data_IF_297373652141
#
_entry.id   IF_297373652141
#
_cell.length_a   1.000
_cell.length_b   1.000
_cell.length_c   1.000
_cell.angle_alpha   90.00
_cell.angle_beta   90.00
_cell.angle_gamma   90.00
#
_symmetry.space_group_name_H-M   'P 1'
#
loop_
_entity.id
_entity.type
_entity.pdbx_description
1 polymer ?
#
# COMPACT_ATOMS: atom_id res chain seq x y z
N UNK A 1 17.99 11.14 3.49
CA UNK A 1 17.20 9.79 3.20
C UNK A 1 17.86 8.94 2.53
N UNK A 2 18.21 7.60 2.82
CA UNK A 2 19.05 6.79 2.22
C UNK A 2 17.56 5.81 1.07
N UNK A 3 18.25 5.46 0.39
CA UNK A 3 17.51 4.67 -0.63
C UNK A 3 18.73 3.54 -1.14
N UNK A 4 17.78 2.42 -1.19
CA UNK A 4 18.73 0.84 -1.11
C UNK A 4 18.30 -0.10 -2.35
N UNK A 5 18.96 -0.56 -3.48
CA UNK A 5 17.91 -1.60 -4.33
C UNK A 5 17.83 -3.04 -3.54
N UNK A 6 16.71 -3.45 -3.03
CA UNK A 6 17.06 -4.70 -2.41
C UNK A 6 16.37 -5.86 -3.03
N UNK A 7 17.20 -6.59 -3.68
CA UNK A 7 16.85 -7.92 -4.02
C UNK A 7 16.10 -8.77 -2.63
N UNK A 8 14.49 -9.79 -3.28
CA UNK A 8 14.59 -10.92 -2.53
C UNK A 8 13.40 -11.75 -3.31
N UNK A 9 13.21 -12.58 -2.89
CA UNK A 9 12.09 -13.33 -3.48
C UNK A 9 10.70 -13.28 -3.16
N UNK A 10 9.97 -12.73 -4.72
CA UNK A 10 8.63 -12.09 -4.05
C UNK A 10 7.70 -13.37 -4.92
N UNK A 11 6.94 -14.50 -4.08
CA UNK A 11 6.68 -15.37 -4.79
C UNK A 11 7.63 -16.25 -5.37
N UNK A 12 6.76 -16.37 -6.48
CA UNK A 12 7.11 -17.06 -7.99
C UNK A 12 8.71 -16.06 -8.47
N UNK A 13 8.23 -14.68 -8.42
CA UNK A 13 9.57 -13.53 -9.05
C UNK A 13 10.75 -13.59 -8.02
N UNK A 14 11.83 -12.84 -9.32
CA UNK A 14 12.55 -12.16 -8.21
C UNK A 14 12.61 -10.55 -8.43
N UNK A 15 11.86 -10.59 -7.00
CA UNK A 15 11.58 -9.40 -6.77
C UNK A 15 12.70 -8.13 -6.71
N UNK A 16 12.78 -6.83 -6.90
CA UNK A 16 13.40 -5.87 -6.39
C UNK A 16 13.24 -4.50 -6.15
N UNK A 17 12.63 -4.58 -4.71
CA UNK A 17 11.95 -3.08 -4.13
C UNK A 17 13.31 -1.82 -3.78
N UNK A 18 12.66 -0.82 -3.04
CA UNK A 18 13.61 -0.06 -2.80
C UNK A 18 13.21 0.22 -1.26
N UNK A 19 14.58 -0.16 -0.40
CA UNK A 19 13.97 0.39 1.03
C UNK A 19 14.83 1.54 1.12
N UNK A 20 13.70 2.17 2.10
CA UNK A 20 14.28 3.84 2.50
C UNK A 20 14.14 4.54 3.53
N UNK A 21 15.40 4.58 4.45
CA UNK A 21 15.45 5.30 5.88
C UNK A 21 16.07 6.26 5.85
N UNK A 22 16.03 7.41 6.95
CA UNK A 22 16.97 8.68 7.47
C UNK A 22 18.27 7.84 8.38
N UNK A 23 19.27 7.71 7.70
CA UNK A 23 20.22 7.27 8.25
C UNK A 23 21.33 8.19 9.58
N UNK A 24 20.73 9.39 9.81
CA UNK A 24 20.66 10.36 10.69
C UNK A 24 19.92 10.29 11.61
N UNK A 25 18.71 9.63 12.26
CA UNK A 25 18.24 8.91 13.33
C UNK A 25 18.58 7.60 13.67
N UNK A 26 18.57 7.97 14.82
CA UNK A 26 19.51 6.91 15.44
C UNK A 26 18.20 5.86 16.44
N UNK A 27 17.84 4.80 16.28
CA UNK A 27 17.51 3.69 17.56
C UNK A 27 16.30 3.47 16.31
N UNK A 28 15.00 1.97 17.05
CA UNK A 28 14.61 1.18 16.05
C UNK A 28 13.75 2.03 15.74
N UNK A 29 12.58 2.39 14.58
CA UNK A 29 11.47 2.70 13.82
C UNK A 29 10.60 2.00 13.41
N UNK A 30 9.24 1.88 13.72
CA UNK A 30 8.21 1.27 12.98
C UNK A 30 8.62 1.07 11.32
N UNK A 31 7.84 -0.34 10.85
CA UNK A 31 8.03 -0.46 9.50
C UNK A 31 6.61 -0.27 8.25
N UNK A 32 7.22 0.95 7.54
CA UNK A 32 6.03 0.70 6.35
C UNK A 32 6.29 0.44 4.83
N UNK A 33 5.43 -0.50 4.58
CA UNK A 33 5.09 -0.99 3.28
C UNK A 33 4.87 -0.29 2.53
N UNK A 34 5.37 0.12 1.44
CA UNK A 34 4.64 1.12 0.25
C UNK A 34 4.13 0.19 -0.74
N UNK A 35 3.10 -0.15 -1.65
CA UNK A 35 3.14 -0.91 -2.67
C UNK A 35 2.18 0.32 -3.54
N UNK A 36 3.22 0.46 -4.34
CA UNK A 36 3.44 1.67 -5.40
C UNK A 36 2.03 1.26 -6.83
N UNK A 37 2.18 2.43 -7.19
CA UNK A 37 0.83 1.85 -7.92
C UNK A 37 1.00 1.40 -9.74
N UNK A 38 0.49 0.83 -10.46
CA UNK A 38 0.56 0.24 -11.43
C UNK A 38 2.10 0.89 -12.32
N UNK A 39 2.71 1.85 -12.24
CA UNK A 39 4.09 2.06 -12.94
C UNK A 39 5.48 1.57 -12.36
N UNK A 40 4.81 0.51 -11.05
CA UNK A 40 5.39 -0.27 -10.17
C UNK A 40 6.94 0.79 -9.43
N UNK A 41 7.90 0.04 -9.11
CA UNK A 41 8.89 0.66 -8.05
C UNK A 41 9.90 1.78 -8.69
N UNK A 42 9.17 3.07 -9.27
CA UNK A 42 9.30 4.23 -10.20
C UNK A 42 9.70 5.52 -9.23
N UNK A 43 10.99 6.27 -9.42
CA UNK A 43 11.40 7.15 -9.06
C UNK A 43 10.42 8.08 -7.85
N UNK A 44 9.32 8.48 -8.60
CA UNK A 44 8.00 8.97 -8.27
C UNK A 44 7.36 8.30 -6.79
N UNK A 45 7.45 7.06 -6.70
CA UNK A 45 7.29 6.16 -6.06
C UNK A 45 8.42 6.21 -4.88
N UNK A 46 9.46 6.11 -5.10
CA UNK A 46 10.59 5.92 -4.14
C UNK A 46 10.34 7.31 -3.47
N UNK A 47 10.41 8.65 -4.12
CA UNK A 47 10.22 9.86 -3.35
C UNK A 47 8.94 9.85 -2.48
N UNK A 48 7.63 9.27 -2.84
CA UNK A 48 6.53 9.40 -1.91
C UNK A 48 6.76 8.54 -0.53
N UNK A 49 7.95 7.75 -0.77
CA UNK A 49 7.67 6.30 0.51
C UNK A 49 9.00 7.45 0.90
N UNK A 50 9.98 7.99 0.32
CA UNK A 50 10.92 9.10 1.14
C UNK A 50 10.41 10.00 1.84
N UNK A 51 9.28 10.68 1.57
CA UNK A 51 8.39 11.85 2.53
C UNK A 51 7.53 10.83 3.34
N UNK A 52 7.02 9.65 3.09
CA UNK A 52 6.14 9.26 4.51
C UNK A 52 7.67 8.63 5.47
N UNK A 53 8.14 8.22 4.96
CA UNK A 53 9.14 7.48 5.69
C UNK A 53 9.73 8.80 6.48
N UNK A 54 9.97 10.08 6.44
CA UNK A 54 11.25 10.98 7.61
C UNK A 54 11.50 10.58 7.98
N UNK A 55 11.45 11.05 9.38
CA UNK A 55 12.14 10.56 10.56
C UNK A 55 11.72 9.54 11.57
N UNK A 56 10.31 8.99 10.83
CA UNK A 56 9.34 8.00 11.58
C UNK A 56 9.36 6.57 11.41
N UNK A 57 10.08 6.26 10.02
CA UNK A 57 9.36 4.79 9.43
C UNK A 57 11.19 4.67 9.05
N UNK A 58 11.06 2.76 8.93
CA UNK A 58 12.07 2.55 7.65
C UNK A 58 11.21 1.88 6.50
N UNK A 59 10.88 2.03 5.88
CA UNK A 59 10.16 1.60 4.69
C UNK A 59 10.53 0.96 3.45
N UNK A 60 9.96 0.15 3.17
CA UNK A 60 10.24 -0.57 1.43
C UNK A 60 8.91 -0.07 0.32
N UNK A 61 9.74 0.30 -0.59
CA UNK A 61 8.55 0.09 -1.87
C UNK A 61 9.28 -1.17 -2.23
N UNK A 62 7.32 -1.92 -2.30
CA UNK A 62 7.66 -3.26 -2.84
C UNK A 62 7.30 -3.31 -4.25
N UNK A 63 8.17 -4.36 -4.70
CA UNK A 63 8.07 -4.86 -6.13
C UNK A 63 6.70 -6.04 -6.77
N UNK A 64 5.75 -5.39 -7.11
CA UNK A 64 4.98 -6.48 -7.34
C UNK A 64 5.08 -7.65 -8.39
N UNK A 65 5.82 -6.86 -9.65
CA UNK A 65 5.88 -7.27 -11.06
C UNK A 65 7.12 -8.05 -11.13
N UNK A 66 8.53 -8.16 -10.37
CA UNK A 66 9.77 -8.67 -10.83
C UNK A 66 10.57 -8.01 -11.20
N UNK A 67 11.84 -7.90 -11.12
CA UNK A 67 13.01 -7.71 -11.31
C UNK A 67 13.53 -6.33 -11.31
N UNK A 68 12.19 -5.43 -10.43
CA UNK A 68 12.48 -3.96 -10.03
C UNK A 68 11.53 -3.23 -11.65
N UNK A 69 10.68 -4.11 -12.43
CA UNK A 69 10.44 -3.29 -13.97
C UNK A 69 9.53 -2.36 -13.25
N UNK A 70 9.45 -1.30 -14.36
CA UNK A 70 8.56 -0.14 -13.96
C UNK A 70 8.53 0.03 -15.91
N UNK A 71 6.96 0.92 -15.88
CA UNK A 71 6.83 1.04 -17.05
C UNK A 71 6.39 2.92 -17.06
N UNK A 72 5.88 3.38 -18.52
CA UNK A 72 5.59 4.94 -18.02
C UNK A 72 4.06 4.42 -18.23
N UNK A 73 3.28 3.99 -18.80
CA UNK A 73 1.61 3.77 -18.94
C UNK A 73 0.92 2.47 -19.16
N UNK A 74 0.37 3.05 -19.69
CA UNK A 74 -0.69 1.68 -20.64
C UNK A 74 0.28 1.56 -22.23
N UNK A 75 -0.10 0.43 -23.29
CA UNK A 75 -0.58 -0.82 -22.44
C UNK A 75 -0.15 -1.64 -21.47
N UNK A 76 1.55 -1.26 -21.33
CA UNK A 76 2.14 -2.52 -20.71
C UNK A 76 1.69 -1.89 -18.77
N UNK A 77 1.29 -1.36 -18.71
CA UNK A 77 1.28 -1.31 -16.64
C UNK A 77 0.00 -1.86 -16.68
N UNK A 78 -1.08 -1.88 -17.27
CA UNK A 78 -2.62 -2.64 -17.63
C UNK A 78 -2.22 -4.07 -17.76
N UNK A 79 -1.26 -4.44 -18.62
CA UNK A 79 -0.64 -6.01 -18.85
C UNK A 79 -0.13 -6.39 -17.66
N UNK A 80 0.84 -6.03 -16.94
CA UNK A 80 0.72 -6.40 -15.73
C UNK A 80 0.10 -6.28 -14.39
N UNK A 81 -0.69 -4.83 -14.79
CA UNK A 81 -1.29 -5.21 -13.20
C UNK A 81 -2.44 -6.16 -13.29
N UNK A 82 -3.10 -6.43 -14.49
CA UNK A 82 -4.27 -7.36 -14.93
C UNK A 82 -3.21 -9.02 -14.48
N UNK A 83 -2.62 -9.54 -14.80
CA UNK A 83 -1.50 -10.50 -14.71
C UNK A 83 -1.52 -10.68 -13.03
N UNK A 84 -1.33 -9.81 -12.32
CA UNK A 84 -1.03 -9.79 -10.93
C UNK A 84 -2.66 -10.29 -10.25
N UNK A 85 -3.51 -9.12 -10.79
CA UNK A 85 -5.02 -9.13 -9.99
C UNK A 85 -5.42 -10.59 -10.83
N UNK A 86 -5.07 -11.23 -11.74
CA UNK A 86 -5.80 -12.75 -12.16
C UNK A 86 -5.00 -13.98 -11.21
N UNK A 87 -4.02 -13.57 -10.69
CA UNK A 87 -3.87 -14.91 -9.29
C UNK A 87 -3.31 -14.14 -8.41
N UNK A 88 -4.73 -13.81 -7.64
CA UNK A 88 -4.43 -13.77 -5.96
C UNK A 88 -3.39 -13.82 -5.16
N UNK A 89 -3.63 -15.77 -5.16
CA UNK A 89 -2.48 -16.31 -4.67
C UNK A 89 -1.14 -15.94 -4.62
N UNK A 90 -0.56 -15.59 -5.73
CA UNK A 90 0.39 -15.54 -6.21
C UNK A 90 0.77 -13.78 -5.61
N UNK A 91 -0.22 -13.18 -5.97
CA UNK A 91 0.09 -11.72 -5.33
C UNK A 91 0.22 -11.17 -3.70
N UNK A 92 -0.63 -12.33 -2.82
CA UNK A 92 -0.69 -12.52 -1.79
C UNK A 92 0.74 -12.75 -0.97
N UNK A 93 0.90 -13.91 -2.14
CA UNK A 93 2.59 -14.51 -1.80
C UNK A 93 3.51 -13.18 -1.69
N UNK A 94 3.49 -12.37 -3.03
CA UNK A 94 4.50 -11.84 -3.10
C UNK A 94 4.33 -9.96 -2.18
N UNK A 95 3.05 -9.82 -1.90
CA UNK A 95 2.64 -9.08 -0.69
C UNK A 95 3.47 -9.37 0.74
N UNK A 96 3.21 -10.63 1.15
CA UNK A 96 3.73 -10.80 2.24
C UNK A 96 5.12 -11.43 2.26
N UNK A 97 5.57 -11.66 1.05
CA UNK A 97 7.30 -11.37 1.16
C UNK A 97 8.07 -10.32 0.86
N UNK A 98 7.36 -9.15 0.57
CA UNK A 98 7.72 -7.67 0.45
C UNK A 98 7.94 -7.32 1.69
N UNK A 99 6.47 -7.79 2.51
CA UNK A 99 6.76 -7.26 4.18
C UNK A 99 8.01 -8.02 4.82
N UNK A 100 7.98 -9.38 4.77
CA UNK A 100 9.14 -10.38 5.24
C UNK A 100 10.69 -9.78 4.93
N UNK A 101 10.69 -9.17 3.67
CA UNK A 101 11.81 -8.65 3.09
C UNK A 101 12.11 -7.39 4.08
N UNK A 102 11.17 -6.49 4.12
CA UNK A 102 11.07 -4.88 5.10
C UNK A 102 11.71 -5.21 6.68
N UNK A 103 11.20 -6.55 6.63
CA UNK A 103 11.42 -6.90 8.71
C UNK A 103 12.96 -7.45 8.15
N UNK A 104 13.13 -8.35 7.51
CA UNK A 104 14.76 -8.67 7.40
C UNK A 104 15.75 -7.87 7.67
N UNK A 105 15.62 -6.91 6.38
CA UNK A 105 16.54 -5.47 5.88
C UNK A 105 16.55 -4.76 7.43
N UNK A 106 15.57 -4.47 7.74
CA UNK A 106 15.45 -3.72 9.10
C UNK A 106 16.26 -4.11 10.26
N UNK A 107 16.22 -5.15 10.64
CA UNK A 107 17.01 -6.70 11.41
C UNK A 107 18.17 -5.80 11.60
N UNK A 108 18.51 -6.72 10.16
CA UNK A 108 20.09 -6.79 10.01
C UNK A 108 20.44 -5.53 10.00
N UNK A 109 19.75 -4.62 9.72
CA UNK A 109 20.43 -3.12 10.10
C UNK A 109 20.15 -2.41 11.81
N UNK A 110 19.65 -3.06 12.09
CA UNK A 110 19.29 -3.13 13.57
C UNK A 110 18.76 -1.13 13.72
N UNK A 111 17.85 -1.06 12.72
CA UNK A 111 16.81 0.52 12.42
C UNK A 111 15.20 -0.17 12.78
N UNK A 112 14.94 -1.28 12.42
CA UNK A 112 13.14 -1.93 12.75
C UNK A 112 12.90 -2.19 14.31
N UNK A 113 11.61 -2.12 14.52
CA UNK A 113 10.52 -2.26 14.99
C UNK A 113 9.95 -2.85 14.94
N UNK A 114 10.23 -4.36 14.56
CA UNK A 114 9.14 -5.43 13.94
C UNK A 114 8.19 -6.13 14.45
N UNK A 115 7.74 -5.04 15.59
CA UNK A 115 6.27 -5.42 16.45
C UNK A 115 5.23 -4.18 16.24
N UNK A 116 6.04 -3.44 15.61
CA UNK A 116 5.31 -2.16 14.66
C UNK A 116 5.20 -1.96 13.25
N UNK A 117 4.26 -2.40 12.52
CA UNK A 117 4.42 -3.06 11.03
C UNK A 117 3.11 -2.31 10.21
N UNK A 118 3.09 -1.78 9.01
CA UNK A 118 2.05 -0.89 8.25
C UNK A 118 2.05 -1.41 7.32
N UNK A 119 1.21 -1.80 5.99
CA UNK A 119 1.02 -1.40 4.59
C UNK A 119 0.34 0.21 4.50
N UNK A 120 1.17 0.80 3.42
CA UNK A 120 0.71 1.99 2.25
C UNK A 120 0.23 1.31 0.93
N UNK A 121 -0.90 1.29 0.42
CA UNK A 121 -1.12 1.42 -0.72
C UNK A 121 -1.54 2.70 -1.93
N UNK A 122 -1.13 2.73 -3.06
CA UNK A 122 -1.58 3.69 -3.80
C UNK A 122 -2.51 2.86 -5.14
N UNK A 123 -3.51 3.38 -5.62
CA UNK A 123 -3.84 2.61 -7.11
C UNK A 123 -3.96 0.74 -7.03
N UNK A 124 -3.29 0.55 -7.77
CA UNK A 124 -3.08 -0.91 -7.96
C UNK A 124 -2.41 -1.64 -6.81
N UNK A 125 -1.49 -0.59 -5.70
CA UNK A 125 -1.17 -0.94 -4.63
C UNK A 125 -2.11 -0.94 -4.00
N UNK A 126 -2.83 0.00 -3.83
CA UNK A 126 -3.88 0.27 -2.70
C UNK A 126 -4.46 -1.50 -2.74
N UNK A 127 -5.31 -2.08 -3.87
CA UNK A 127 -6.04 -3.52 -3.77
C UNK A 127 -4.82 -4.33 -3.47
N UNK A 128 -3.48 -4.27 -3.66
CA UNK A 128 -3.01 -5.25 -3.10
C UNK A 128 -2.54 -5.03 -1.57
N UNK A 129 -2.25 -3.76 -1.30
CA UNK A 129 -2.38 -3.92 0.61
C UNK A 129 -3.32 -4.36 1.38
N UNK A 130 -5.22 -4.33 0.89
CA UNK A 130 -6.45 -5.06 0.75
C UNK A 130 -6.18 -6.36 0.86
N UNK A 131 -5.61 -7.06 -0.13
CA UNK A 131 -5.06 -8.60 -0.27
C UNK A 131 -3.59 -9.12 0.55
N UNK A 132 -2.90 -8.23 0.91
CA UNK A 132 -2.02 -8.42 2.45
C UNK A 132 -2.80 -8.61 3.57
N UNK A 133 -4.14 -7.99 4.28
CA UNK A 133 -4.62 -7.55 4.79
C UNK A 133 -5.81 -8.95 4.66
N UNK A 134 -6.53 -9.09 3.64
CA UNK A 134 -7.03 -10.75 3.87
C UNK A 134 -6.54 -11.90 3.34
N UNK A 135 -5.10 -11.92 3.37
CA UNK A 135 -3.84 -12.94 3.72
C UNK A 135 -3.63 -13.29 5.19
N UNK A 136 -4.29 -12.66 6.07
CA UNK A 136 -4.25 -12.90 7.56
C UNK A 136 -2.86 -11.93 7.94
N UNK A 137 -1.98 -11.88 7.32
CA UNK A 137 -0.70 -10.84 7.68
C UNK A 137 -0.22 -10.25 8.91
N UNK A 138 0.35 -10.43 9.62
CA UNK A 138 0.58 -9.95 11.35
C UNK A 138 1.19 -8.43 10.46
N UNK A 139 0.24 -7.39 10.45
CA UNK A 139 0.21 -5.84 10.42
C UNK A 139 -0.62 -5.44 11.14
N UNK A 140 0.35 -4.07 11.65
CA UNK A 140 -1.00 -3.23 12.43
C UNK A 140 -2.05 -2.31 12.17
N UNK A 141 -1.86 -2.20 10.84
CA UNK A 141 -1.98 -0.96 10.03
C UNK A 141 -2.21 -1.60 8.44
N UNK A 142 -3.25 -1.68 7.55
CA UNK A 142 -3.45 -1.42 6.67
C UNK A 142 -4.22 -0.21 5.58
N UNK A 143 -3.60 1.20 4.49
CA UNK A 143 -4.30 1.89 4.42
C UNK A 143 -4.10 1.69 3.09
N UNK A 144 -5.19 1.93 2.28
CA UNK A 144 -5.77 1.92 0.69
C UNK A 144 -6.02 3.12 0.49
N UNK A 145 -4.95 3.50 -1.14
CA UNK A 145 -5.29 4.95 -0.85
C UNK A 145 -6.08 4.58 -2.44
N UNK A 146 -7.26 4.80 -3.55
CA UNK A 146 -7.69 4.90 -4.19
C UNK A 146 -7.46 3.64 -5.08
N UNK A 147 -7.52 2.75 -4.08
CA UNK A 147 -7.44 1.25 -4.66
C UNK A 147 -8.43 0.56 -5.60
N UNK A 148 -7.91 -0.24 -6.04
CA UNK A 148 -9.55 -1.45 -6.18
C UNK A 148 -9.07 -2.29 -5.21
N UNK A 149 -10.89 -1.96 -5.11
CA UNK A 149 -11.46 -2.80 -3.75
C UNK A 149 -11.66 -4.31 -4.15
N UNK A 150 -11.90 -4.70 -5.14
CA UNK A 150 -12.30 -5.84 -5.56
C UNK A 150 -11.78 -7.22 -5.37
N UNK A 151 -11.94 -8.30 -5.10
CA UNK A 151 -11.44 -9.59 -4.68
C UNK A 151 -11.87 -10.07 -5.22
N UNK A 152 -11.43 -11.96 -5.62
CA UNK A 152 -12.13 -13.22 -5.72
C UNK A 152 -12.21 -13.80 -4.64
N UNK A 153 -11.27 -13.36 -3.88
CA UNK A 153 -10.88 -14.38 -2.48
C UNK A 153 -11.22 -13.53 -1.37
N UNK A 154 -11.99 -12.67 -0.90
CA UNK A 154 -13.22 -11.98 -0.07
C UNK A 154 -12.36 -12.55 1.89
N UNK A 155 -12.42 -11.57 2.36
CA UNK A 155 -11.64 -12.29 4.30
C UNK A 155 -13.12 -13.21 4.27
N UNK A 156 -12.36 -13.79 5.15
CA UNK A 156 -13.35 -15.07 6.01
C UNK A 156 -13.24 -14.24 7.39
N UNK A 157 -14.25 -14.46 8.71
CA UNK A 157 -14.39 -13.82 10.13
C UNK A 157 -13.06 -13.83 11.01
N UNK A 158 -12.19 -13.30 10.83
CA UNK A 158 -10.96 -12.92 11.79
C UNK A 158 -9.93 -12.99 10.57
N UNK A 159 -9.68 -13.28 9.65
CA UNK A 159 -8.47 -13.13 8.63
C UNK A 159 -8.17 -12.01 9.20
N UNK A 160 -8.34 -11.52 9.09
CA UNK A 160 -7.57 -9.84 8.99
C UNK A 160 -7.62 -8.97 10.59
N UNK A 161 -5.95 -9.31 10.60
CA UNK A 161 -5.37 -8.85 11.46
C UNK A 161 -5.30 -7.86 12.64
N UNK A 162 -5.09 -6.42 11.39
CA UNK A 162 -4.61 -5.26 11.69
C UNK A 162 -6.04 -3.76 11.80
N UNK A 163 -5.95 -3.34 11.85
CA UNK A 163 -7.07 -1.97 11.28
C UNK A 163 -6.66 -1.74 10.06
N UNK A 164 -8.06 -1.21 9.08
CA UNK A 164 -8.06 -1.11 7.64
C UNK A 164 -8.57 0.18 7.39
N UNK A 165 -7.90 1.34 6.87
CA UNK A 165 -8.31 2.55 6.30
C UNK A 165 -8.33 2.85 4.97
N UNK A 166 -9.61 2.77 4.09
CA UNK A 166 -9.65 3.38 3.15
C UNK A 166 -9.83 4.73 2.28
N UNK A 167 -8.88 4.80 2.18
CA UNK A 167 -9.71 6.36 1.43
C UNK A 167 -9.46 6.56 0.37
N UNK A 168 -10.89 6.99 -0.50
CA UNK A 168 -11.20 7.13 -1.85
C UNK A 168 -11.63 8.30 -2.16
N UNK A 169 -12.05 8.21 -3.40
CA UNK A 169 -12.85 9.82 -4.43
C UNK A 169 -13.73 9.33 -4.72
N UNK A 170 -15.16 9.85 -4.32
CA UNK A 170 -16.65 9.82 -4.13
C UNK A 170 -17.39 9.70 -5.76
N UNK A 171 -16.20 10.11 -6.83
CA UNK A 171 -16.38 10.03 -8.27
C UNK A 171 -15.00 9.31 -8.91
N UNK A 172 -14.53 8.12 -8.14
CA UNK A 172 -13.22 7.42 -9.00
C UNK A 172 -14.39 6.35 -9.90
N UNK A 173 -13.88 6.19 -10.96
CA UNK A 173 -14.25 5.39 -11.87
C UNK A 173 -14.15 3.56 -11.63
N UNK A 174 -12.28 3.98 -11.13
CA UNK A 174 -12.08 2.97 -11.16
C UNK A 174 -12.71 1.46 -9.83
N UNK A 175 -12.81 2.61 -8.96
CA UNK A 175 -14.03 1.78 -7.81
C UNK A 175 -15.13 2.54 -7.79
N UNK A 176 -15.99 2.20 -8.50
CA UNK A 176 -17.61 2.76 -8.06
C UNK A 176 -17.92 2.55 -6.93
N UNK A 177 -19.31 3.05 -6.35
CA UNK A 177 -20.16 2.90 -5.32
C UNK A 177 -20.15 1.49 -4.95
N UNK A 178 -20.74 0.84 -6.02
CA UNK A 178 -20.95 -0.75 -5.96
C UNK A 178 -20.36 -1.71 -4.89
N UNK A 179 -18.51 -1.26 -5.69
CA UNK A 179 -17.41 -2.06 -5.36
C UNK A 179 -17.11 -1.53 -3.50
N UNK A 180 -17.25 -0.27 -3.48
CA UNK A 180 -17.18 0.35 -1.77
C UNK A 180 -18.37 -0.61 -0.85
N UNK A 181 -19.06 -0.77 -1.48
CA UNK A 181 -20.32 -0.96 -0.71
C UNK A 181 -20.34 -2.77 -0.36
N UNK A 182 -19.53 -3.22 -1.33
CA UNK A 182 -18.80 -4.81 -1.15
C UNK A 182 -18.08 -4.88 -0.49
N UNK A 183 -16.76 -3.58 -0.41
CA UNK A 183 -15.80 -4.05 0.89
C UNK A 183 -16.61 -3.80 1.99
N UNK A 184 -17.49 -3.09 1.97
CA UNK A 184 -17.91 -2.83 3.41
C UNK A 184 -18.67 -4.05 3.91
N UNK A 185 -19.22 -4.58 3.69
CA UNK A 185 -20.17 -5.53 3.71
C UNK A 185 -19.14 -6.91 3.87
N UNK A 186 -18.11 -7.14 2.87
CA UNK A 186 -16.86 -7.66 3.66
C UNK A 186 -16.28 -7.64 4.47
N UNK A 187 -15.71 -6.54 4.91
CA UNK A 187 -15.04 -5.98 6.42
C UNK A 187 -15.87 -6.31 7.56
N UNK A 188 -17.63 -5.85 7.39
CA UNK A 188 -18.35 -6.34 8.28
C UNK A 188 -18.07 -7.54 8.70
N UNK A 189 -18.35 -8.40 7.75
CA UNK A 189 -18.32 -9.75 7.75
C UNK A 189 -17.30 -10.35 8.06
N UNK A 190 -16.32 -10.01 7.59
CA UNK A 190 -14.94 -10.28 8.40
C UNK A 190 -14.74 -10.36 10.00
N UNK A 191 -15.41 -9.22 10.66
CA UNK A 191 -15.68 -8.60 12.17
C UNK A 191 -14.00 -7.74 11.98
N UNK A 192 -13.45 -7.25 10.90
CA UNK A 192 -12.62 -6.21 10.67
C UNK A 192 -12.67 -4.98 11.69
N UNK A 193 -11.94 -4.51 12.13
CA UNK A 193 -11.66 -3.14 12.52
C UNK A 193 -11.17 -2.20 11.28
N UNK A 194 -12.44 -1.32 10.42
CA UNK A 194 -12.36 -0.94 9.71
C UNK A 194 -12.59 0.54 9.32
N UNK A 195 -11.96 1.08 8.49
CA UNK A 195 -12.92 2.53 8.30
C UNK A 195 -12.30 3.08 6.75
N UNK A 196 -13.83 4.01 6.40
CA UNK A 196 -13.69 4.26 5.23
C UNK A 196 -13.90 6.30 4.83
N UNK A 197 -12.94 6.76 4.07
CA UNK A 197 -13.42 7.86 3.68
C UNK A 197 -13.77 8.28 2.21
N UNK A 198 -14.43 9.25 1.33
CA UNK A 198 -14.81 9.40 0.43
C UNK A 198 -14.56 11.03 0.28
N UNK A 199 -13.35 10.91 -0.47
CA UNK A 199 -13.48 12.67 -0.56
C UNK A 199 -14.58 13.31 -1.79
N UNK A 200 -15.39 13.99 -0.97
CA UNK A 200 -16.76 14.26 -2.02
C UNK A 200 -16.17 14.98 -3.63
N UNK A 201 -16.54 14.77 -4.81
CA UNK A 201 -16.01 14.69 -6.07
C UNK A 201 -14.52 14.48 -6.65
N UNK A 202 -14.00 14.29 -5.78
CA UNK A 202 -12.78 13.43 -6.18
C UNK A 202 -12.09 11.74 -7.49
N UNK A 203 -11.23 12.44 -8.11
CA UNK A 203 -11.27 11.05 -9.13
C UNK A 203 -10.34 9.91 -8.37
N UNK A 204 -9.89 8.96 -9.44
CA UNK A 204 -8.73 8.23 -9.06
C UNK A 204 -7.79 8.80 -9.00
N UNK A 205 -6.81 8.13 -8.30
CA UNK A 205 -5.28 8.87 -7.87
C UNK A 205 -5.10 10.58 -7.51
N UNK A 206 -6.12 10.87 -6.96
CA UNK A 206 -5.87 12.24 -6.14
C UNK A 206 -4.70 12.60 -5.47
N UNK A 207 -4.32 11.51 -4.52
CA UNK A 207 -3.04 11.17 -4.19
C UNK A 207 -1.77 11.44 -4.26
N UNK A 208 -1.84 11.45 -6.03
CA UNK A 208 -0.45 11.19 -6.98
C UNK A 208 -0.17 12.04 -7.45
N UNK A 209 0.93 12.96 -7.58
CA UNK A 209 1.74 14.64 -8.49
C UNK A 209 1.53 13.91 -9.82
N UNK A 210 2.04 13.24 -10.06
CA UNK A 210 2.49 12.91 -11.37
C UNK A 210 1.16 12.09 -12.42
N UNK A 211 -0.09 11.62 -11.77
CA UNK A 211 -0.86 11.57 -12.38
C UNK A 211 -1.83 12.31 -12.96
N UNK A 212 -2.55 12.08 -14.30
CA UNK A 212 -2.81 12.78 -14.99
C UNK A 212 -3.51 12.39 -16.34
N UNK A 213 -4.51 11.81 -15.96
CA UNK A 213 -6.13 10.92 -16.69
C UNK A 213 -7.15 11.77 -16.58
N UNK A 214 -6.95 12.99 -17.50
CA UNK A 214 -8.54 13.58 -17.61
C UNK A 214 -9.73 12.81 -17.44
N UNK A 215 -10.36 13.25 -16.13
CA UNK A 215 -12.36 12.94 -16.34
C UNK A 215 -12.14 11.09 -15.80
N UNK A 216 -10.75 10.59 -15.51
CA UNK A 216 -10.29 9.17 -15.11
C UNK A 216 -9.75 9.40 -13.24
N UNK A 217 -8.35 10.05 -13.36
CA UNK A 217 -7.71 10.18 -12.41
C UNK A 217 -6.73 11.47 -12.46
N UNK A 218 -7.27 12.40 -11.25
CA UNK A 218 -6.53 13.41 -11.27
C UNK A 218 -6.16 13.92 -9.68
N UNK A 219 -4.82 14.48 -9.74
CA UNK A 219 -4.55 14.49 -8.56
C UNK A 219 -5.00 16.06 -7.89
N UNK A 220 -5.22 16.06 -7.00
CA UNK A 220 -5.66 17.21 -5.79
C UNK A 220 -4.66 17.22 -4.51
N UNK A 221 -4.32 18.52 -4.79
CA UNK A 221 -3.18 19.14 -3.41
C UNK A 221 -3.90 18.83 -2.24
N UNK A 222 -5.10 19.92 -1.91
CA UNK A 222 -5.59 19.95 -0.74
C UNK A 222 -5.86 18.12 -0.32
N UNK A 223 -7.11 17.68 -1.15
CA UNK A 223 -6.79 15.85 -1.01
C UNK A 223 -5.75 15.73 -0.30
N UNK A 224 -5.04 15.32 -1.25
CA UNK A 224 -3.67 14.45 -1.17
C UNK A 224 -2.85 14.76 0.63
N UNK A 225 -2.69 16.54 0.43
CA UNK A 225 -2.03 16.84 1.96
C UNK A 225 -3.03 16.43 3.39
N UNK A 226 -4.36 16.52 3.36
CA UNK A 226 -5.46 16.20 3.86
C UNK A 226 -5.24 14.12 4.20
N UNK A 227 -4.63 13.67 3.55
CA UNK A 227 -4.89 12.57 2.89
C UNK A 227 -3.97 11.84 3.71
N UNK A 228 -2.29 12.66 3.70
CA UNK A 228 -1.13 11.99 4.25
C UNK A 228 -1.16 12.34 5.65
N UNK A 229 -1.82 13.43 6.36
CA UNK A 229 -1.98 13.38 7.70
C UNK A 229 -3.26 12.28 8.51
N UNK A 230 -4.18 12.02 7.90
CA UNK A 230 -5.30 11.11 8.01
C UNK A 230 -4.75 9.68 7.96
N UNK A 231 -3.71 9.48 7.48
CA UNK A 231 -2.72 8.20 7.07
C UNK A 231 -2.09 7.90 8.31
N UNK A 232 -1.34 9.21 8.40
CA UNK A 232 0.18 9.04 9.49
C UNK A 232 -0.51 8.94 10.71
N UNK A 233 -1.90 9.75 10.84
CA UNK A 233 -2.78 9.56 12.28
C UNK A 233 -3.12 8.26 12.76
N UNK A 234 -3.76 7.50 11.38
CA UNK A 234 -4.18 6.42 11.77
C UNK A 234 -3.05 5.23 12.14
N UNK A 235 -2.35 5.23 11.62
CA UNK A 235 -1.10 4.00 11.65
C UNK A 235 -0.21 4.39 12.96
N UNK A 236 -0.22 5.84 13.27
CA UNK A 236 0.18 5.89 15.01
C UNK A 236 -1.06 5.74 15.96
N UNK A 237 -2.04 5.91 15.70
CA UNK A 237 -3.53 5.18 16.62
C UNK A 237 -3.07 3.75 16.81
N UNK A 238 -3.09 2.94 15.06
CA UNK A 238 -2.99 1.59 15.59
C UNK A 238 -1.69 0.99 16.44
N UNK A 239 -0.64 1.37 15.97
CA UNK A 239 0.88 0.94 16.91
C UNK A 239 0.41 1.66 18.24
N UNK A 240 -0.56 2.40 18.64
CA UNK A 240 -0.71 2.63 20.05
C UNK A 240 -2.00 1.98 21.14
N UNK A 241 -2.08 1.00 19.48
CA UNK A 241 -3.67 0.35 20.57
C UNK A 241 -5.08 1.09 20.43
N UNK A 242 -4.77 2.25 20.29
CA UNK A 242 -6.02 3.29 20.28
C UNK A 242 -7.24 2.68 19.19
N UNK A 243 -7.41 1.95 18.62
CA UNK A 243 -7.96 1.38 17.18
C UNK A 243 -8.51 0.36 18.15
#
# INVERSE_FOLDING_TARGET
>A
MSVERIDYQGGSVKAKGALVWNEKVSGKRPLLLVMPNWLGVTEPAIKRAQRMAGDKYVALVADMYGEGKTCEGPPTSQEWMMAVRADRVEGRKRANAAMACLVAEADKRGIGDSTKKAAVGFCFGGGNVLELARSGADVNAVVCLHGDLQTTMPAKPGDIKGAVFVIHGSKDPVAPKADREALEAEMDGAGANWQMLDFGGRLHSFAEEETMMKGVAEYNAPAAHQTFRMLDDFIQDAFSKKL
#
